data_IF_751651749924
#
_entry.id   IF_751651749924
#
_cell.length_a   1.000
_cell.length_b   1.000
_cell.length_c   1.000
_cell.angle_alpha   90.00
_cell.angle_beta   90.00
_cell.angle_gamma   90.00
#
_symmetry.space_group_name_H-M   'P 1'
#
loop_
_entity.id
_entity.type
_entity.pdbx_description
1 polymer ?
#
# COMPACT_ATOMS: atom_id res chain seq x y z
N UNK A 1 -23.52 3.84 19.98
CA UNK A 1 -22.81 3.74 18.14
C UNK A 1 -23.27 2.93 17.59
N UNK A 2 -23.16 4.22 15.93
CA UNK A 2 -24.15 3.81 14.82
C UNK A 2 -23.33 2.93 13.67
N UNK A 3 -23.47 1.76 13.91
CA UNK A 3 -22.75 0.83 12.90
C UNK A 3 -23.93 0.99 11.54
N UNK A 4 -23.27 1.68 10.39
CA UNK A 4 -23.96 2.18 9.05
C UNK A 4 -24.05 0.43 8.25
N UNK A 5 -25.31 0.67 7.66
CA UNK A 5 -25.66 -0.98 6.98
C UNK A 5 -24.27 -1.26 5.74
N UNK A 6 -24.03 -2.27 5.91
CA UNK A 6 -22.67 -2.66 5.19
C UNK A 6 -23.28 -2.28 3.63
N UNK A 7 -24.45 -1.98 3.00
CA UNK A 7 -24.90 -1.23 1.63
C UNK A 7 -24.00 0.32 1.35
N UNK A 8 -24.68 0.79 2.75
CA UNK A 8 -24.03 2.62 2.60
C UNK A 8 -22.88 2.14 2.73
N UNK A 9 -21.86 1.26 3.03
CA UNK A 9 -20.37 1.19 2.90
C UNK A 9 -19.80 1.53 1.15
N UNK A 10 -20.59 0.57 0.47
CA UNK A 10 -20.53 -0.22 -1.09
C UNK A 10 -20.44 0.87 -1.74
N UNK A 11 -21.57 1.82 -1.60
CA UNK A 11 -21.92 3.00 -2.22
C UNK A 11 -21.24 4.46 -2.22
N UNK A 12 -20.43 3.91 -0.86
CA UNK A 12 -19.69 5.64 -0.67
C UNK A 12 -17.84 5.08 -1.03
N UNK A 13 -17.91 4.15 -1.26
CA UNK A 13 -16.68 3.89 -1.73
C UNK A 13 -15.98 4.35 -3.34
N UNK A 14 -17.50 4.43 -4.33
CA UNK A 14 -17.05 4.60 -5.60
C UNK A 14 -16.16 3.49 -6.29
N UNK A 15 -16.35 1.95 -6.15
CA UNK A 15 -15.64 0.78 -6.51
C UNK A 15 -16.51 1.09 -7.82
N UNK A 16 -15.89 0.84 -8.68
CA UNK A 16 -15.82 0.50 -10.38
C UNK A 16 -16.26 -1.46 -10.17
N UNK A 17 -17.49 -1.48 -10.34
CA UNK A 17 -17.60 -2.91 -10.34
C UNK A 17 -16.89 -3.47 -11.33
N UNK A 18 -16.24 -3.84 -11.11
CA UNK A 18 -14.60 -4.44 -12.14
C UNK A 18 -15.33 -6.34 -12.06
N UNK A 19 -16.23 -6.46 -12.87
CA UNK A 19 -17.24 -7.75 -13.04
C UNK A 19 -15.90 -9.01 -13.44
N UNK A 20 -14.03 -8.24 -13.59
CA UNK A 20 -13.28 -9.76 -13.74
C UNK A 20 -12.73 -10.46 -12.16
N UNK A 21 -13.47 -9.98 -11.72
CA UNK A 21 -12.98 -10.51 -9.98
C UNK A 21 -13.57 -11.94 -10.84
N UNK A 22 -12.67 -12.95 -10.63
CA UNK A 22 -12.95 -14.14 -10.52
C UNK A 22 -13.26 -14.74 -8.65
N UNK A 23 -14.15 -15.39 -9.37
CA UNK A 23 -14.99 -16.01 -8.04
C UNK A 23 -13.87 -16.40 -6.86
N UNK A 24 -14.22 -15.25 -6.01
CA UNK A 24 -13.27 -15.46 -4.93
C UNK A 24 -14.04 -16.47 -3.82
N UNK A 25 -12.96 -17.60 -3.53
CA UNK A 25 -13.53 -18.32 -2.90
C UNK A 25 -12.48 -18.36 -1.25
N UNK A 26 -13.60 -18.61 -0.50
CA UNK A 26 -13.12 -18.95 0.54
C UNK A 26 -12.32 -20.14 1.31
N UNK A 27 -11.21 -20.17 1.09
CA UNK A 27 -10.61 -21.74 1.29
C UNK A 27 -10.28 -22.19 2.63
N UNK A 28 -10.81 -21.14 3.53
CA UNK A 28 -10.32 -21.52 4.92
C UNK A 28 -10.71 -20.73 6.29
N UNK A 29 -11.32 -20.78 7.36
CA UNK A 29 -11.47 -20.95 8.93
C UNK A 29 -10.19 -21.07 9.53
N UNK A 30 -8.99 -20.55 9.28
CA UNK A 30 -8.17 -20.99 10.40
C UNK A 30 -7.60 -20.12 11.00
N UNK A 31 -7.42 -20.37 12.57
CA UNK A 31 -7.54 -19.32 13.65
C UNK A 31 -7.74 -17.63 13.81
N UNK A 32 -9.25 -17.75 13.48
CA UNK A 32 -10.47 -16.59 12.99
C UNK A 32 -9.88 -15.69 11.78
N UNK A 33 -9.37 -16.31 11.11
CA UNK A 33 -8.46 -15.86 10.09
C UNK A 33 -8.89 -16.12 8.27
N UNK A 34 -9.78 -15.15 7.32
CA UNK A 34 -10.48 -15.35 6.00
C UNK A 34 -9.44 -15.34 5.44
N UNK A 35 -9.45 -16.70 4.72
CA UNK A 35 -8.78 -16.72 3.64
C UNK A 35 -9.52 -16.75 2.00
N UNK A 36 -9.12 -16.29 1.27
CA UNK A 36 -9.43 -15.87 0.05
C UNK A 36 -8.48 -16.13 -1.26
N UNK A 37 -8.87 -16.85 -2.33
CA UNK A 37 -8.25 -16.60 -3.73
C UNK A 37 -6.95 -15.90 -3.90
N UNK A 38 -7.53 -14.03 -3.33
CA UNK A 38 -6.86 -13.33 -3.91
C UNK A 38 -5.69 -13.24 -2.40
N UNK A 39 -5.35 -13.85 -1.66
CA UNK A 39 -4.24 -14.43 -0.80
C UNK A 39 -3.27 -15.06 -1.58
N UNK A 40 -3.50 -15.31 -2.78
CA UNK A 40 -2.50 -16.39 -3.18
C UNK A 40 -2.48 -15.64 -4.87
N UNK A 41 -2.84 -14.89 -5.00
CA UNK A 41 -2.43 -14.43 -6.26
C UNK A 41 -1.02 -13.95 -7.05
N UNK A 42 0.07 -14.21 -5.97
CA UNK A 42 1.48 -14.48 -6.68
C UNK A 42 1.74 -15.14 -7.69
N UNK A 43 1.29 -16.04 -7.36
CA UNK A 43 1.20 -17.42 -8.43
C UNK A 43 0.83 -16.94 -9.57
N UNK A 44 0.14 -15.63 -10.27
CA UNK A 44 -0.51 -15.13 -11.42
C UNK A 44 0.41 -14.09 -12.19
N UNK A 45 1.81 -14.08 -11.66
CA UNK A 45 2.61 -12.72 -12.02
C UNK A 45 3.52 -13.60 -12.87
N UNK A 46 3.49 -12.87 -13.97
CA UNK A 46 4.12 -13.96 -15.11
C UNK A 46 5.81 -12.77 -15.10
N UNK A 47 6.56 -13.32 -15.71
CA UNK A 47 8.01 -13.14 -16.13
C UNK A 47 7.50 -11.57 -16.57
N UNK A 48 6.74 -11.66 -17.75
CA UNK A 48 7.12 -10.27 -18.60
C UNK A 48 6.27 -9.20 -17.48
N UNK A 49 5.44 -9.48 -16.21
CA UNK A 49 5.25 -8.32 -15.37
C UNK A 49 6.37 -7.95 -14.75
N UNK A 50 7.31 -8.83 -14.06
CA UNK A 50 8.72 -8.53 -13.40
C UNK A 50 9.50 -7.72 -14.12
N UNK A 51 9.52 -7.95 -15.43
CA UNK A 51 10.52 -7.60 -16.54
C UNK A 51 10.05 -6.09 -16.80
N UNK A 52 8.18 -6.16 -16.82
CA UNK A 52 7.60 -4.40 -16.89
C UNK A 52 7.76 -3.39 -15.89
N UNK A 53 7.81 -4.05 -14.55
CA UNK A 53 7.81 -3.08 -13.40
C UNK A 53 9.54 -3.33 -12.99
N UNK A 54 10.35 -3.68 -13.54
CA UNK A 54 11.61 -3.13 -13.22
C UNK A 54 12.23 -2.22 -14.90
N UNK A 55 11.28 -2.52 -15.77
CA UNK A 55 11.76 -1.00 -17.10
C UNK A 55 10.81 -0.11 -16.53
N UNK A 56 9.70 0.23 -15.85
CA UNK A 56 9.15 0.87 -15.31
C UNK A 56 10.05 1.66 -14.26
N UNK A 57 10.57 1.13 -13.44
CA UNK A 57 11.19 1.08 -12.69
C UNK A 57 13.14 2.03 -12.84
N UNK A 58 13.37 1.84 -14.35
CA UNK A 58 14.67 2.14 -14.52
C UNK A 58 14.06 3.52 -15.43
N UNK A 59 13.09 3.61 -15.70
CA UNK A 59 12.84 4.76 -16.67
C UNK A 59 12.15 5.71 -15.71
N UNK A 60 11.91 5.13 -14.67
CA UNK A 60 11.56 6.20 -13.80
C UNK A 60 13.06 7.06 -12.89
N UNK A 61 13.84 5.96 -12.55
CA UNK A 61 15.45 6.27 -12.22
C UNK A 61 15.67 7.38 -13.04
N UNK A 62 16.04 6.88 -14.86
CA UNK A 62 16.36 7.52 -15.96
C UNK A 62 15.80 9.06 -15.87
N UNK A 63 14.18 9.38 -15.62
CA UNK A 63 13.82 10.51 -15.74
C UNK A 63 13.91 11.47 -14.75
N UNK A 64 14.15 10.41 -13.12
CA UNK A 64 13.88 11.69 -12.08
C UNK A 64 15.34 12.19 -11.66
N UNK A 65 16.45 11.48 -12.25
CA UNK A 65 17.72 11.62 -11.66
C UNK A 65 18.03 11.34 -10.35
N UNK A 66 17.13 10.51 -9.58
CA UNK A 66 16.93 10.35 -8.20
C UNK A 66 17.33 9.35 -8.02
N UNK A 67 18.19 8.86 -6.52
CA UNK A 67 17.73 7.31 -5.99
C UNK A 67 15.95 7.14 -5.86
N UNK A 68 15.54 5.84 -6.26
CA UNK A 68 14.43 5.51 -6.66
C UNK A 68 14.22 4.26 -6.67
N UNK A 69 13.83 3.61 -5.60
CA UNK A 69 13.70 1.98 -5.07
C UNK A 69 12.37 1.82 -5.23
N UNK A 70 12.06 0.48 -4.87
CA UNK A 70 10.72 -0.54 -5.37
C UNK A 70 10.40 -1.17 -3.89
N UNK A 71 9.45 -1.64 -3.09
CA UNK A 71 9.26 -2.39 -2.45
C UNK A 71 8.31 -3.19 -2.47
N UNK A 72 8.25 -4.49 -3.01
CA UNK A 72 7.12 -5.35 -3.25
C UNK A 72 6.71 -5.77 -1.87
N UNK A 73 4.78 -5.40 -1.02
CA UNK A 73 4.73 -5.32 -0.01
C UNK A 73 4.22 -7.23 -0.11
N UNK A 74 4.82 -7.93 0.27
CA UNK A 74 4.42 -9.47 0.97
C UNK A 74 2.91 -9.44 1.74
N UNK A 75 2.11 -10.80 0.95
CA UNK A 75 1.21 -10.53 1.64
C UNK A 75 0.81 -11.71 2.78
N UNK A 76 -0.29 -11.77 3.52
CA UNK A 76 -0.51 -12.29 4.35
C UNK A 76 0.14 -13.58 4.33
N UNK A 77 -0.17 -14.69 3.23
CA UNK A 77 -0.22 -16.03 3.43
C UNK A 77 1.31 -16.89 3.19
N UNK A 78 2.51 -15.17 2.66
CA UNK A 78 3.77 -15.16 2.89
C UNK A 78 4.31 -16.12 4.23
N UNK A 79 3.28 -16.02 5.30
CA UNK A 79 4.09 -16.05 6.99
C UNK A 79 2.97 -17.04 7.45
N UNK A 80 1.98 -17.35 6.61
CA UNK A 80 0.85 -18.47 7.49
C UNK A 80 1.69 -19.52 6.79
N UNK A 81 1.79 -21.04 8.54
CA UNK A 81 1.54 -22.50 8.34
C UNK A 81 1.15 -22.71 7.31
N UNK A 82 1.81 -23.67 6.73
CA UNK A 82 0.82 -24.60 5.95
C UNK A 82 0.84 -24.06 3.66
N UNK A 83 1.64 -23.06 4.23
CA UNK A 83 1.61 -21.99 2.45
C UNK A 83 2.75 -21.80 2.60
N UNK A 84 3.59 -22.45 3.02
CA UNK A 84 5.43 -22.39 2.91
C UNK A 84 5.51 -22.09 1.36
N UNK A 85 4.30 -22.53 0.32
CA UNK A 85 4.85 -22.07 -1.22
C UNK A 85 4.98 -20.60 -1.59
N UNK A 86 4.05 -20.04 -0.84
CA UNK A 86 3.28 -18.40 -1.01
C UNK A 86 4.90 -17.94 -0.48
N UNK A 87 5.75 -18.14 0.38
CA UNK A 87 6.84 -17.30 0.80
C UNK A 87 7.97 -17.85 -0.15
N UNK A 88 7.65 -18.98 -0.98
CA UNK A 88 8.92 -19.62 -2.42
C UNK A 88 8.49 -18.35 -3.28
N UNK A 89 7.21 -18.48 -3.20
CA UNK A 89 6.78 -17.16 -4.68
C UNK A 89 7.45 -15.99 -4.39
N UNK A 90 6.77 -15.52 -2.92
CA UNK A 90 7.56 -14.32 -2.67
C UNK A 90 8.96 -14.48 -3.27
N UNK A 91 9.44 -15.12 -2.88
CA UNK A 91 10.93 -14.64 -2.55
C UNK A 91 11.61 -15.17 -4.40
N UNK A 92 11.03 -15.99 -5.16
CA UNK A 92 11.68 -15.86 -6.13
C UNK A 92 11.44 -14.68 -7.13
N UNK A 93 10.22 -14.22 -6.86
CA UNK A 93 9.60 -12.46 -7.07
C UNK A 93 10.11 -11.95 -6.80
N UNK A 94 11.14 -11.61 -6.11
CA UNK A 94 11.83 -10.33 -5.43
C UNK A 94 13.18 -10.87 -6.11
N UNK A 95 14.15 -12.33 -6.01
CA UNK A 95 15.31 -12.84 -6.66
C UNK A 95 15.18 -12.18 -7.94
N UNK A 96 14.34 -12.27 -8.72
CA UNK A 96 14.15 -11.90 -10.16
C UNK A 96 14.15 -10.51 -10.71
N UNK A 97 13.07 -9.84 -9.69
CA UNK A 97 13.09 -8.50 -9.84
C UNK A 97 14.21 -7.40 -8.75
N UNK A 98 15.45 -8.55 -8.43
CA UNK A 98 16.70 -7.85 -7.78
C UNK A 98 17.24 -7.91 -9.46
N UNK A 99 17.74 -9.32 -10.06
CA UNK A 99 18.64 -9.69 -10.98
C UNK A 99 17.87 -8.63 -12.55
N UNK A 100 17.05 -7.89 -11.85
CA UNK A 100 17.02 -7.03 -13.29
C UNK A 100 17.45 -5.72 -13.25
N UNK A 101 18.36 -5.46 -12.21
CA UNK A 101 19.09 -4.19 -11.76
C UNK A 101 20.41 -4.49 -11.42
N UNK A 102 21.28 -3.44 -11.71
CA UNK A 102 22.89 -3.77 -11.77
C UNK A 102 22.93 -3.61 -10.45
N UNK A 103 22.43 -2.45 -9.66
CA UNK A 103 22.10 -2.48 -7.62
C UNK A 103 21.12 -3.09 -7.34
N UNK A 104 20.89 -4.91 -6.80
CA UNK A 104 19.71 -4.81 -6.29
C UNK A 104 19.42 -4.45 -5.31
N UNK A 105 20.05 -3.24 -4.39
CA UNK A 105 19.00 -2.70 -3.28
C UNK A 105 18.35 -1.61 -3.54
N UNK A 106 18.41 -1.71 -5.11
CA UNK A 106 17.15 -0.77 -5.57
C UNK A 106 15.59 -1.40 -5.37
N UNK A 107 15.67 -2.81 -4.49
CA UNK A 107 14.64 -3.89 -4.31
C UNK A 107 14.48 -3.96 -2.86
N UNK A 108 13.90 -3.10 -1.92
CA UNK A 108 13.66 -2.45 -0.63
C UNK A 108 12.31 -4.23 -0.53
N UNK A 109 12.89 -5.12 0.13
CA UNK A 109 12.42 -6.34 0.58
C UNK A 109 12.04 -6.44 2.08
N UNK A 110 10.76 -6.16 2.26
CA UNK A 110 10.67 -5.74 3.87
C UNK A 110 10.58 -7.23 4.59
N UNK A 111 10.12 -8.23 4.03
CA UNK A 111 10.29 -10.03 4.55
C UNK A 111 11.42 -10.47 5.41
N UNK A 112 12.12 -10.30 5.40
CA UNK A 112 13.19 -10.62 6.44
C UNK A 112 12.98 -9.81 7.76
N UNK A 113 12.56 -8.28 8.15
CA UNK A 113 12.30 -7.27 8.94
C UNK A 113 11.02 -7.75 9.61
N UNK A 114 9.86 -8.12 8.65
CA UNK A 114 8.57 -8.86 9.23
C UNK A 114 8.72 -9.84 9.84
N UNK A 115 9.42 -10.95 9.27
CA UNK A 115 9.89 -12.66 9.96
C UNK A 115 10.21 -12.03 11.22
N UNK A 116 10.97 -11.72 11.66
CA UNK A 116 11.41 -11.27 12.89
C UNK A 116 10.27 -10.77 14.01
N UNK A 117 9.07 -10.48 13.25
CA UNK A 117 7.68 -9.88 13.78
C UNK A 117 6.49 -10.70 14.40
N UNK A 118 6.76 -11.95 13.35
CA UNK A 118 6.08 -12.80 12.95
C UNK A 118 4.88 -13.17 13.98
N UNK A 119 5.31 -12.98 15.02
CA UNK A 119 4.33 -13.19 16.47
C UNK A 119 3.78 -12.17 16.53
N UNK A 120 3.46 -10.95 16.19
CA UNK A 120 2.86 -9.64 16.68
C UNK A 120 1.66 -9.53 15.16
N UNK A 121 0.65 -8.75 15.55
CA UNK A 121 -0.50 -8.47 14.63
C UNK A 121 0.02 -7.60 13.57
N UNK A 122 0.71 -8.52 12.50
CA UNK A 122 1.23 -7.88 11.06
C UNK A 122 0.07 -7.10 10.30
N UNK A 123 -0.75 -8.15 10.16
CA UNK A 123 -1.71 -8.31 9.14
C UNK A 123 -3.27 -8.23 10.04
N UNK A 124 -4.15 -7.76 9.28
CA UNK A 124 -5.56 -7.94 9.50
C UNK A 124 -5.65 -9.59 8.92
N UNK A 125 -6.74 -9.41 9.86
CA UNK A 125 -7.69 -11.16 10.05
C UNK A 125 -8.24 -10.95 8.62
N UNK A 126 -9.49 -10.13 8.72
CA UNK A 126 -10.26 -9.64 7.62
C UNK A 126 -10.54 -8.79 6.31
N UNK A 127 -8.94 -8.62 6.20
CA UNK A 127 -8.77 -7.63 5.69
C UNK A 127 -7.11 -8.48 4.60
N UNK A 128 -6.64 -8.06 3.08
CA UNK A 128 -5.60 -8.38 2.77
C UNK A 128 -4.95 -7.02 2.81
N UNK A 129 -4.36 -6.83 3.92
CA UNK A 129 -3.83 -5.88 4.27
C UNK A 129 -2.76 -5.46 5.48
N UNK A 130 -1.53 -5.41 5.72
CA UNK A 130 -0.83 -5.55 6.68
C UNK A 130 -1.68 -4.28 7.94
N UNK A 131 -1.29 -4.19 8.70
CA UNK A 131 -1.75 -3.35 9.89
C UNK A 131 -0.90 -1.97 10.07
N UNK A 132 -1.06 -1.38 10.56
CA UNK A 132 -0.43 -0.39 11.13
C UNK A 132 1.41 -0.55 11.82
N UNK A 133 1.15 -1.93 12.40
CA UNK A 133 2.45 -2.64 12.91
C UNK A 133 2.93 -2.91 11.97
N UNK A 134 2.84 -3.59 11.06
CA UNK A 134 3.11 -4.05 9.80
C UNK A 134 3.75 -2.70 8.88
N UNK A 135 3.18 -2.26 8.76
CA UNK A 135 3.84 -1.07 7.71
C UNK A 135 4.86 -0.34 8.47
N UNK A 136 4.91 0.20 9.84
CA UNK A 136 5.79 0.22 10.88
C UNK A 136 7.42 -0.96 10.53
N UNK A 137 7.44 -1.80 10.52
CA UNK A 137 8.57 -2.65 9.79
C UNK A 137 8.75 -2.48 8.42
N UNK A 138 7.89 -2.18 7.39
CA UNK A 138 7.73 -1.90 5.82
C UNK A 138 8.73 -0.30 6.19
N UNK A 139 8.17 0.56 6.81
CA UNK A 139 9.09 1.86 7.04
C UNK A 139 10.75 1.40 7.27
N UNK A 140 10.64 0.67 8.67
CA UNK A 140 12.28 0.65 8.95
C UNK A 140 12.98 0.08 7.67
N UNK A 141 12.65 -0.65 6.65
CA UNK A 141 13.52 -1.20 5.87
C UNK A 141 13.46 0.25 4.43
N UNK A 142 13.00 1.28 4.40
CA UNK A 142 13.06 2.12 3.88
C UNK A 142 14.39 3.58 4.72
N UNK A 143 14.25 3.11 5.89
CA UNK A 143 15.27 3.92 6.71
C UNK A 143 16.57 2.93 6.85
N UNK A 144 16.38 1.82 6.82
CA UNK A 144 18.15 0.99 6.83
C UNK A 144 18.59 1.50 5.44
N UNK A 145 18.09 1.28 4.40
CA UNK A 145 18.58 1.20 3.35
C UNK A 145 18.77 2.95 2.76
N UNK A 146 18.23 3.72 3.34
CA UNK A 146 18.43 5.50 3.29
C UNK A 146 19.64 5.78 4.76
N UNK A 147 20.26 5.02 5.10
CA UNK A 147 21.25 4.97 6.26
C UNK A 147 20.47 5.49 7.39
N UNK A 148 19.28 5.55 7.48
CA UNK A 148 19.03 6.42 9.33
C UNK A 148 18.64 5.43 10.31
N UNK A 149 18.79 5.71 11.09
CA UNK A 149 18.53 5.08 12.43
C UNK A 149 16.75 4.83 12.47
N UNK A 150 16.64 3.47 12.99
CA UNK A 150 16.01 2.71 12.89
C UNK A 150 14.77 2.96 14.42
N UNK A 151 13.92 3.45 14.24
CA UNK A 151 13.07 3.44 15.04
C UNK A 151 12.56 2.66 16.08
N UNK A 152 12.18 2.85 17.41
CA UNK A 152 11.40 1.72 18.28
C UNK A 152 9.87 2.29 18.65
N UNK A 153 9.13 1.44 17.93
CA UNK A 153 7.47 0.98 18.20
C UNK A 153 7.22 1.36 19.36
N UNK A 154 8.09 1.02 20.57
CA UNK A 154 7.58 1.52 22.20
C UNK A 154 7.72 2.90 22.52
N UNK A 155 8.49 3.62 21.51
CA UNK A 155 8.55 5.08 21.59
C UNK A 155 6.97 5.82 21.11
N UNK A 156 6.50 4.98 20.56
CA UNK A 156 5.13 5.92 20.21
C UNK A 156 3.74 5.14 20.88
N UNK A 157 3.07 5.62 21.28
CA UNK A 157 1.50 5.48 21.62
C UNK A 157 0.75 5.11 21.07
N UNK A 158 0.48 3.17 21.26
CA UNK A 158 -0.96 3.26 20.78
C UNK A 158 -1.94 3.67 21.29
N UNK A 159 -3.05 3.93 20.45
CA UNK A 159 -4.59 4.07 20.08
C UNK A 159 -5.55 2.88 19.44
N UNK A 160 -6.43 2.30 19.98
CA UNK A 160 -7.42 2.27 19.68
C UNK A 160 -8.36 3.01 18.81
N UNK A 161 -8.28 2.65 17.00
CA UNK A 161 -9.44 3.71 16.71
C UNK A 161 -10.95 2.76 16.04
N UNK A 162 -10.81 1.78 17.27
CA UNK A 162 -12.43 1.12 17.18
C UNK A 162 -11.95 -0.36 16.42
N UNK A 163 -13.03 -0.75 15.91
CA UNK A 163 -13.21 -2.50 15.11
C UNK A 163 -13.68 -2.28 14.19
N UNK A 164 -13.27 -2.64 13.10
CA UNK A 164 -14.00 -3.10 11.95
C UNK A 164 -13.89 -4.51 11.00
N UNK A 165 -14.91 -3.92 10.40
CA UNK A 165 -15.10 -5.91 9.21
C UNK A 165 -14.33 -5.06 7.76
N UNK A 166 -12.95 -6.17 7.68
CA UNK A 166 -12.46 -6.24 6.15
C UNK A 166 -12.97 -6.31 5.43
N UNK A 167 -12.87 -5.77 4.18
CA UNK A 167 -13.10 -6.55 2.34
C UNK A 167 -13.36 -7.77 2.42
N UNK A 168 -12.78 -8.65 3.01
CA UNK A 168 -12.46 -10.17 2.97
C UNK A 168 -13.74 -10.71 3.91
N UNK A 169 -14.41 -10.11 4.73
CA UNK A 169 -15.26 -10.95 5.36
C UNK A 169 -16.47 -10.06 4.74
N UNK A 170 -16.65 -8.60 4.27
CA UNK A 170 -17.91 -8.56 3.31
C UNK A 170 -17.87 -9.04 2.20
N UNK A 171 -16.94 -9.47 1.18
CA UNK A 171 -16.72 -10.45 0.09
C UNK A 171 -17.45 -12.04 0.67
N UNK A 172 -16.92 -12.50 1.48
CA UNK A 172 -17.48 -13.71 2.17
C UNK A 172 -18.93 -13.54 2.31
N UNK A 173 -19.32 -12.51 2.99
CA UNK A 173 -21.10 -12.24 3.26
C UNK A 173 -22.02 -12.46 1.88
N UNK A 174 -20.90 -11.88 1.06
CA UNK A 174 -22.23 -11.63 -0.47
C UNK A 174 -22.16 -13.00 -0.90
N UNK A 175 -21.45 -13.90 -0.89
CA UNK A 175 -21.14 -15.24 -1.75
C UNK A 175 -21.86 -16.31 -0.50
N UNK A 176 -21.85 -16.24 0.51
CA UNK A 176 -22.55 -17.57 1.22
C UNK A 176 -23.85 -16.98 1.84
N UNK A 177 -24.15 -18.20 2.15
CA UNK A 177 -25.81 -17.77 2.72
C UNK A 177 -25.46 -17.35 4.23
N UNK A 178 -26.49 -16.63 4.65
CA UNK A 178 -25.98 -16.38 6.93
C UNK A 178 -25.88 -17.59 7.55
N UNK A 179 -26.32 -18.66 7.00
CA UNK A 179 -26.43 -19.91 7.83
C UNK A 179 -25.19 -20.23 7.51
N UNK A 180 -24.35 -20.63 6.76
CA UNK A 180 -22.79 -21.37 6.41
C UNK A 180 -21.91 -20.42 6.58
N UNK A 181 -22.36 -19.02 7.10
CA UNK A 181 -21.12 -18.08 7.25
C UNK A 181 -21.32 -17.61 8.96
N UNK A 182 -22.53 -17.77 8.89
CA UNK A 182 -22.96 -17.44 11.21
C UNK A 182 -22.30 -18.38 11.74
N UNK A 183 -22.06 -19.95 11.71
CA UNK A 183 -21.37 -20.58 12.48
C UNK A 183 -19.93 -20.34 12.57
N UNK A 184 -19.12 -19.48 11.57
CA UNK A 184 -17.96 -19.35 11.33
C UNK A 184 -17.37 -18.26 12.19
N UNK A 185 -17.98 -17.00 11.26
CA UNK A 185 -17.69 -15.62 10.77
C UNK A 185 -18.31 -14.99 12.86
N UNK A 186 -19.29 -15.53 13.24
CA UNK A 186 -20.04 -14.59 14.07
C UNK A 186 -19.29 -14.23 15.29
N UNK A 187 -18.71 -15.53 15.52
CA UNK A 187 -17.90 -15.15 16.87
C UNK A 187 -16.22 -14.99 16.37
N UNK A 188 -15.94 -14.98 15.10
CA UNK A 188 -14.50 -14.00 14.81
C UNK A 188 -14.25 -12.66 15.01
N UNK A 189 -13.31 -12.39 16.43
CA UNK A 189 -13.26 -10.99 16.45
C UNK A 189 -12.69 -9.94 15.61
N UNK A 190 -13.47 -8.92 15.34
CA UNK A 190 -13.36 -7.98 14.74
C UNK A 190 -11.90 -7.65 14.66
N UNK A 191 -11.46 -7.22 13.35
CA UNK A 191 -10.16 -6.54 13.38
C UNK A 191 -9.55 -4.94 14.25
N UNK A 192 -9.31 -4.84 15.16
CA UNK A 192 -9.12 -3.34 16.40
C UNK A 192 -8.08 -2.59 14.95
N UNK A 193 -8.15 -1.48 15.06
CA UNK A 193 -7.30 -0.76 14.10
C UNK A 193 -6.87 0.14 15.08
N UNK A 194 -5.00 -0.16 15.42
CA UNK A 194 -4.21 0.32 15.91
C UNK A 194 -3.82 1.37 15.56
N UNK A 195 -3.31 2.80 16.05
CA UNK A 195 -2.96 3.53 15.51
C UNK A 195 -1.65 4.11 16.49
N UNK A 196 -0.28 4.22 15.58
CA UNK A 196 0.98 4.45 16.58
C UNK A 196 1.38 5.96 16.44
N UNK A 197 1.23 7.03 17.38
CA UNK A 197 1.72 8.35 17.25
C UNK A 197 2.93 8.65 18.34
N UNK A 198 3.92 8.89 17.58
CA UNK A 198 5.05 9.55 18.41
C UNK A 198 5.19 11.30 17.99
N UNK A 199 4.48 12.11 19.27
CA UNK A 199 4.47 13.23 19.33
C UNK A 199 3.45 14.26 18.74
N UNK A 200 3.43 14.78 18.23
CA UNK A 200 2.10 15.56 17.40
C UNK A 200 1.33 15.13 15.91
N UNK A 201 0.34 15.28 15.80
CA UNK A 201 -0.23 14.97 14.58
C UNK A 201 0.00 15.75 13.73
N UNK A 202 0.76 14.99 12.31
CA UNK A 202 1.62 16.08 11.33
C UNK A 202 0.14 16.56 10.32
N UNK A 203 0.22 17.53 9.53
CA UNK A 203 -0.87 18.47 9.02
C UNK A 203 -0.26 18.23 7.41
N UNK A 204 -1.48 17.48 6.71
CA UNK A 204 -1.12 17.57 5.71
C UNK A 204 -1.47 18.76 4.54
N UNK A 205 -0.37 19.38 3.95
CA UNK A 205 -0.70 20.28 3.58
C UNK A 205 -1.36 21.06 2.36
N UNK A 206 -1.72 19.70 1.51
CA UNK A 206 -2.51 19.58 -0.23
C UNK A 206 -2.83 18.29 0.12
N UNK A 207 -4.27 18.07 -0.01
CA UNK A 207 -4.87 16.53 -0.06
C UNK A 207 -5.39 16.85 -1.87
N UNK A 208 -4.76 16.28 -2.71
CA UNK A 208 -6.05 16.40 -3.58
C UNK A 208 -6.57 15.49 -4.34
N UNK A 209 -7.88 15.43 -4.89
CA UNK A 209 -9.15 14.60 -5.11
C UNK A 209 -9.84 14.76 -6.29
N UNK A 210 -10.29 13.68 -6.74
CA UNK A 210 -11.63 14.22 -7.92
C UNK A 210 -12.64 13.95 -7.43
N UNK A 211 -13.76 15.04 -7.45
CA UNK A 211 -15.20 15.17 -6.98
C UNK A 211 -15.90 14.05 -7.76
N UNK A 212 -17.34 14.17 -7.53
CA UNK A 212 -17.98 13.17 -8.41
C UNK A 212 -18.22 14.24 -9.73
N UNK A 213 -17.88 15.24 -9.73
CA UNK A 213 -18.27 15.91 -11.49
C UNK A 213 -17.27 15.77 -12.14
N UNK A 214 -15.85 15.55 -11.79
CA UNK A 214 -14.94 15.69 -12.54
C UNK A 214 -13.77 16.63 -12.01
N UNK A 215 -13.55 17.03 -10.95
CA UNK A 215 -13.19 18.60 -10.90
C UNK A 215 -12.25 18.00 -9.94
N UNK A 216 -11.33 18.68 -9.87
CA UNK A 216 -9.93 18.60 -9.01
C UNK A 216 -10.16 19.22 -7.66
N UNK A 217 -9.98 18.77 -6.50
CA UNK A 217 -10.64 19.62 -5.40
C UNK A 217 -9.00 19.61 -4.52
N UNK A 218 -8.62 20.52 -3.63
CA UNK A 218 -7.65 20.27 -2.95
C UNK A 218 -7.93 20.79 -1.40
N UNK A 219 -7.88 20.67 -0.44
CA UNK A 219 -7.75 20.48 0.87
C UNK A 219 -6.33 19.89 1.87
N UNK A 220 -7.09 21.20 3.14
CA UNK A 220 -5.82 20.88 4.22
C UNK A 220 -6.42 20.06 5.48
N UNK A 221 -5.95 19.31 6.02
CA UNK A 221 -6.22 18.68 7.53
C UNK A 221 -4.87 17.88 8.04
N UNK A 222 -5.40 17.41 9.43
CA UNK A 222 -4.27 16.85 10.11
C UNK A 222 -4.38 15.21 9.32
N UNK A 223 -2.98 14.91 9.22
CA UNK A 223 -2.98 13.41 8.96
C UNK A 223 -3.99 12.49 9.34
N UNK A 224 -3.70 12.27 10.77
CA UNK A 224 -4.81 11.38 11.57
C UNK A 224 -6.05 11.75 12.19
N UNK A 225 -7.54 11.67 10.99
CA UNK A 225 -8.58 11.42 11.29
C UNK A 225 -9.32 11.08 12.97
N UNK A 226 -9.08 11.75 13.79
CA UNK A 226 -9.92 11.19 15.08
C UNK A 226 -11.28 10.83 14.96
N UNK A 227 -11.92 11.20 13.79
CA UNK A 227 -13.18 10.90 13.72
C UNK A 227 -13.65 9.72 12.47
N UNK A 228 -12.68 9.39 12.02
CA UNK A 228 -12.44 8.16 10.90
C UNK A 228 -12.39 6.99 11.32
N UNK A 229 -12.34 5.87 10.60
CA UNK A 229 -12.64 4.47 11.02
C UNK A 229 -11.55 3.57 10.04
N UNK A 230 -10.46 2.87 10.35
CA UNK A 230 -9.85 2.12 9.59
C UNK A 230 -8.93 2.95 8.81
N UNK A 231 -8.50 2.63 7.57
CA UNK A 231 -7.50 3.18 6.87
C UNK A 231 -7.29 4.87 6.68
N UNK A 232 -8.84 5.33 6.63
CA UNK A 232 -9.47 6.63 6.64
C UNK A 232 -8.88 7.13 7.52
N UNK A 233 -8.59 7.08 8.58
CA UNK A 233 -8.25 7.71 9.83
C UNK A 233 -6.53 8.29 9.68
N UNK A 234 -5.73 7.56 9.34
CA UNK A 234 -4.22 7.68 8.57
C UNK A 234 -4.14 8.91 7.89
N UNK A 235 -4.85 8.13 6.72
CA UNK A 235 -4.65 9.08 5.46
C UNK A 235 -5.79 8.60 4.70
N UNK A 236 -6.58 9.58 4.08
CA UNK A 236 -7.73 9.32 3.32
C UNK A 236 -7.15 8.52 2.16
N UNK A 237 -8.27 7.39 1.47
CA UNK A 237 -7.59 6.21 0.48
C UNK A 237 -8.07 7.09 -0.91
N UNK A 238 -8.68 8.28 -0.62
CA UNK A 238 -9.85 8.52 -1.95
C UNK A 238 -9.25 9.96 -2.51
N UNK A 239 -7.28 10.08 -1.84
CA UNK A 239 -6.62 10.87 -2.73
C UNK A 239 -5.88 10.69 -4.09
N UNK A 240 -5.64 11.66 -4.85
CA UNK A 240 -5.06 11.41 -6.26
C UNK A 240 -3.62 11.68 -5.56
N UNK A 241 -3.11 12.68 -4.72
CA UNK A 241 -1.90 13.44 -4.09
C UNK A 241 -2.58 13.57 -2.84
N UNK A 242 -1.19 13.83 -2.38
CA UNK A 242 -0.94 14.54 -0.66
C UNK A 242 0.26 14.65 -0.32
N UNK A 243 0.52 15.65 0.48
CA UNK A 243 2.18 15.88 0.75
C UNK A 243 1.84 16.10 2.20
N UNK A 244 2.17 15.68 3.16
CA UNK A 244 2.46 15.74 4.79
C UNK A 244 3.69 16.23 4.85
N UNK A 245 3.23 16.81 6.19
CA UNK A 245 4.62 17.84 6.67
C UNK A 245 5.34 16.92 7.75
N UNK A 246 6.55 16.79 7.29
CA UNK A 246 7.09 16.06 8.26
C UNK A 246 7.00 16.46 10.32
N UNK A 247 7.36 15.85 11.10
CA UNK A 247 7.49 15.88 12.51
C UNK A 247 8.67 15.82 12.85
N UNK A 248 9.52 15.33 12.17
CA UNK A 248 11.23 15.21 12.50
C UNK A 248 11.73 15.82 13.66
N UNK A 249 12.01 15.68 15.04
CA UNK A 249 12.64 15.76 15.89
C UNK A 249 14.15 15.85 16.03
N UNK A 250 14.83 15.00 15.00
CA UNK A 250 16.20 14.92 14.63
C UNK A 250 16.73 15.89 13.49
N UNK A 251 17.91 15.48 12.84
CA UNK A 251 18.18 15.91 11.70
C UNK A 251 17.35 14.98 10.33
N UNK A 252 16.23 16.22 9.86
CA UNK A 252 15.59 16.03 8.84
C UNK A 252 16.51 15.85 8.02
N UNK A 253 16.42 14.79 7.02
CA UNK A 253 17.47 14.39 5.69
C UNK A 253 16.67 14.10 4.46
N UNK A 254 16.08 15.47 4.00
CA UNK A 254 15.41 15.47 2.73
C UNK A 254 13.61 15.18 2.55
N UNK A 255 13.28 15.13 1.28
CA UNK A 255 12.00 14.81 1.02
C UNK A 255 11.45 13.95 0.05
N UNK A 256 10.78 12.70 0.25
CA UNK A 256 10.07 11.51 -0.15
C UNK A 256 9.04 11.85 -1.26
N UNK A 257 8.84 11.48 -2.66
CA UNK A 257 8.08 10.90 -3.21
C UNK A 257 7.51 9.66 -2.83
N UNK A 258 6.57 9.21 -2.02
CA UNK A 258 5.83 8.04 -1.97
C UNK A 258 5.15 7.53 -3.08
N UNK A 259 4.95 6.85 -4.20
CA UNK A 259 4.25 6.32 -5.12
C UNK A 259 3.76 4.62 -4.54
N UNK A 260 2.49 4.91 -4.39
CA UNK A 260 1.49 3.81 -3.01
C UNK A 260 0.79 3.43 -3.58
N UNK A 261 0.02 2.15 -3.21
CA UNK A 261 -1.37 1.53 -2.79
C UNK A 261 -1.67 1.96 -1.50
N UNK A 262 -2.86 1.28 -1.34
CA UNK A 262 -3.26 1.70 0.52
C UNK A 262 -2.32 1.54 1.32
N UNK A 263 -1.85 -0.01 1.10
CA UNK A 263 -0.75 -0.91 1.97
C UNK A 263 0.09 0.14 2.17
N UNK A 264 1.04 0.84 0.80
CA UNK A 264 2.41 1.49 0.95
C UNK A 264 1.83 2.86 2.01
N UNK A 265 0.90 3.37 1.23
CA UNK A 265 0.09 4.85 2.29
C UNK A 265 0.25 4.48 3.88
N UNK A 266 -0.10 3.57 4.08
CA UNK A 266 0.35 3.37 5.42
C UNK A 266 1.20 3.38 6.56
N UNK A 267 2.58 3.49 5.48
CA UNK A 267 3.70 3.96 6.14
C UNK A 267 4.09 5.53 6.44
N UNK A 268 2.80 5.97 5.88
CA UNK A 268 3.28 7.82 6.05
C UNK A 268 3.32 8.18 7.31
N UNK A 269 2.83 7.79 7.87
CA UNK A 269 2.89 8.11 9.96
C UNK A 269 4.22 7.87 10.09
N UNK A 270 4.99 7.13 10.00
CA UNK A 270 6.25 6.57 10.13
C UNK A 270 7.20 7.71 9.54
N UNK A 271 7.42 7.67 8.10
CA UNK A 271 7.96 8.12 7.06
C UNK A 271 7.95 9.79 7.44
N UNK A 272 6.91 9.97 7.97
CA UNK A 272 6.85 11.52 8.16
C UNK A 272 7.35 12.10 9.68
N UNK A 273 7.41 11.20 9.78
CA UNK A 273 9.08 11.17 11.56
C UNK A 273 9.97 11.87 11.37
N UNK A 274 11.04 11.11 9.73
CA UNK A 274 12.28 10.93 9.34
C UNK A 274 12.08 12.15 8.40
N UNK A 275 11.26 12.10 7.12
CA UNK A 275 11.37 13.19 6.03
C UNK A 275 10.97 14.45 6.44
N UNK A 276 11.49 15.73 5.99
CA UNK A 276 11.11 17.28 6.17
C UNK A 276 9.73 17.05 5.17
N UNK A 277 9.04 16.48 4.27
CA UNK A 277 7.70 16.43 3.35
C UNK A 277 7.96 14.88 2.84
N UNK A 278 6.72 14.48 3.06
CA UNK A 278 6.26 12.83 1.97
C UNK A 278 5.23 13.72 0.94
N UNK A 279 5.96 13.81 -0.27
CA UNK A 279 4.88 13.52 -1.09
C UNK A 279 4.30 11.92 -1.73
N UNK A 280 3.42 12.15 -1.53
CA UNK A 280 2.32 10.75 -1.80
C UNK A 280 1.68 11.03 -2.68
N UNK A 281 1.87 10.18 -3.77
CA UNK A 281 1.04 9.89 -5.19
C UNK A 281 0.20 8.67 -5.15
N UNK A 282 -1.19 8.54 -5.52
CA UNK A 282 -1.49 7.37 -5.16
C UNK A 282 -1.28 6.56 -6.72
N UNK A 283 -0.95 5.63 -6.43
CA UNK A 283 -0.74 4.67 -7.51
C UNK A 283 -1.93 4.16 -8.65
N UNK A 284 -2.93 4.16 -8.25
CA UNK A 284 -4.33 4.01 -9.04
C UNK A 284 -4.90 5.13 -9.95
N UNK A 285 -4.45 6.50 -9.22
CA UNK A 285 -5.19 7.64 -9.29
C UNK A 285 -4.28 8.74 -10.14
N UNK A 286 -3.26 9.31 -9.63
CA UNK A 286 -2.85 10.14 -9.94
C UNK A 286 -2.45 9.94 -11.39
N UNK A 287 -3.01 9.96 -12.76
CA UNK A 287 -2.35 9.75 -13.99
C UNK A 287 -1.57 10.92 -14.86
N UNK A 288 -1.43 12.12 -13.49
CA UNK A 288 -0.93 13.40 -14.51
C UNK A 288 0.80 13.26 -13.49
N UNK A 289 0.97 12.03 -12.78
CA UNK A 289 2.34 12.39 -11.89
C UNK A 289 3.23 12.46 -12.72
N UNK A 290 3.49 11.63 -14.18
CA UNK A 290 4.79 11.39 -14.57
C UNK A 290 4.83 12.76 -15.37
N UNK A 291 3.38 13.06 -15.68
CA UNK A 291 3.45 14.66 -16.49
C UNK A 291 4.22 15.95 -16.24
N UNK A 292 3.72 15.58 -14.62
CA UNK A 292 4.06 16.72 -14.08
C UNK A 292 5.20 16.50 -12.34
N UNK A 293 6.55 15.11 -12.95
CA UNK A 293 7.10 14.90 -11.91
C UNK A 293 8.47 16.00 -12.08
N UNK A 294 8.92 16.26 -12.92
CA UNK A 294 10.09 17.12 -13.14
C UNK A 294 9.61 18.64 -12.25
N UNK A 295 8.44 19.32 -12.45
CA UNK A 295 7.70 19.98 -11.81
C UNK A 295 7.99 19.81 -10.09
N UNK A 296 7.19 19.19 -9.56
CA UNK A 296 7.03 17.98 -8.20
C UNK A 296 8.39 17.63 -7.69
N UNK A 297 9.59 17.17 -8.68
CA UNK A 297 11.05 17.06 -7.96
C UNK A 297 11.26 18.27 -7.61
N UNK A 298 10.98 19.51 -8.38
CA UNK A 298 11.73 21.13 -8.00
C UNK A 298 11.36 21.44 -6.77
N UNK A 299 9.76 21.64 -7.21
CA UNK A 299 9.11 22.50 -6.16
C UNK A 299 9.35 21.73 -4.52
N UNK A 300 9.27 20.86 -4.25
CA UNK A 300 9.09 19.94 -3.25
C UNK A 300 10.54 19.48 -2.40
N UNK A 301 11.74 19.93 -3.86
CA UNK A 301 13.07 19.64 -3.78
C UNK A 301 13.20 18.19 -3.34
N UNK A 302 12.59 17.10 -3.61
CA UNK A 302 12.38 15.49 -3.83
C UNK A 302 14.20 14.86 -3.81
N UNK A 303 14.33 14.37 -2.95
CA UNK A 303 15.88 13.70 -2.77
C UNK A 303 15.43 12.10 -3.48
N UNK A 304 14.66 11.33 -2.42
CA UNK A 304 14.05 10.05 -2.54
C UNK A 304 13.20 9.85 -3.85
N UNK A 305 12.56 8.23 -3.83
CA UNK A 305 11.27 7.89 -4.80
C UNK A 305 11.38 6.56 -4.23
N UNK A 306 9.96 6.13 -3.69
CA UNK A 306 9.85 4.97 -3.18
C UNK A 306 8.51 4.48 -3.98
N UNK A 307 8.63 3.52 -4.39
CA UNK A 307 7.20 2.78 -5.12
C UNK A 307 7.06 1.67 -4.33
N UNK A 308 5.92 1.79 -3.07
CA UNK A 308 5.41 1.17 -2.46
C UNK A 308 4.03 -0.15 -2.78
N UNK A 309 4.20 -1.16 -3.21
CA UNK A 309 2.37 -1.68 -3.70
C UNK A 309 2.75 -2.84 -3.30
N UNK A 310 1.53 -3.53 -3.30
CA UNK A 310 1.05 -4.98 -2.94
C UNK A 310 1.85 -6.14 -3.99
N UNK A 311 2.60 -6.48 -3.92
CA UNK A 311 3.40 -7.85 -4.62
C UNK A 311 2.61 -8.10 -5.65
N UNK A 312 1.05 -8.57 -5.51
CA UNK A 312 0.28 -9.27 -6.52
C UNK A 312 -0.07 -7.93 -7.67
N UNK A 313 -0.06 -7.09 -7.58
CA UNK A 313 -0.42 -6.03 -8.14
C UNK A 313 1.22 -5.01 -8.51
N UNK A 314 2.26 -5.23 -8.47
CA UNK A 314 3.04 -4.78 -9.09
C UNK A 314 3.02 -5.68 -11.03
N UNK A 315 3.62 -4.55 -11.44
CA UNK A 315 3.29 -5.08 -12.97
C UNK A 315 2.00 -5.71 -13.78
N UNK A 316 0.98 -4.74 -12.72
CA UNK A 316 -0.11 -5.22 -13.46
C UNK A 316 -0.97 -3.91 -14.04
N UNK A 317 -0.62 -3.63 -15.15
CA UNK A 317 -0.64 -2.46 -16.07
C UNK A 317 -1.84 -1.30 -15.59
N UNK A 318 -3.36 -2.26 -15.24
CA UNK A 318 -4.44 -1.31 -14.78
C UNK A 318 -4.21 -1.21 -13.44
N UNK A 319 -3.41 -1.61 -12.41
CA UNK A 319 -2.80 -1.40 -11.56
C UNK A 319 -1.83 0.01 -11.10
N UNK A 320 -1.45 0.41 -12.09
CA UNK A 320 0.02 1.41 -12.05
C UNK A 320 -0.76 2.56 -13.09
N UNK A 321 -1.43 3.45 -12.88
CA UNK A 321 -1.95 4.35 -13.91
C UNK A 321 -1.07 5.23 -13.59
N UNK A 322 -0.35 5.78 -12.66
CA UNK A 322 0.44 6.79 -12.30
C UNK A 322 1.79 6.73 -12.99
N UNK A 323 1.86 5.44 -12.95
CA UNK A 323 3.63 5.04 -13.83
C UNK A 323 3.27 4.56 -15.27
N UNK A 324 2.43 4.05 -15.76
CA UNK A 324 2.79 3.89 -17.16
C UNK A 324 3.07 4.52 -18.03
N UNK A 325 2.49 5.92 -17.99
CA UNK A 325 3.40 7.01 -18.85
C UNK A 325 4.55 6.65 -19.22
N UNK A 326 5.51 6.24 -18.26
CA UNK A 326 6.58 6.57 -18.16
C UNK A 326 7.45 5.72 -20.17
N UNK A 327 6.50 4.57 -19.67
CA UNK A 327 6.94 3.50 -21.00
C UNK A 327 6.45 3.33 -22.02
N UNK A 328 5.19 4.88 -22.46
CA UNK A 328 5.02 5.29 -23.63
C UNK A 328 6.15 6.45 -24.38
N UNK A 329 6.58 7.02 -23.18
CA UNK A 329 7.71 8.27 -23.47
C UNK A 329 8.66 7.98 -24.23
N UNK A 330 9.53 6.21 -23.77
CA UNK A 330 10.43 5.99 -24.09
C UNK A 330 10.20 4.66 -25.63
N UNK A 331 9.26 4.77 -26.24
CA UNK A 331 9.14 4.14 -27.67
C UNK A 331 9.02 2.74 -27.46
N UNK A 332 8.34 1.89 -26.95
CA UNK A 332 7.57 0.59 -27.52
C UNK A 332 6.53 0.84 -28.46
N UNK A 333 6.83 0.62 -29.31
CA UNK A 333 5.44 0.42 -30.08
C UNK A 333 4.52 -0.47 -29.59
N UNK A 334 2.76 -0.11 -30.53
CA UNK A 334 2.40 -0.96 -29.90
C UNK A 334 2.72 -2.28 -30.32
N UNK A 335 1.81 -3.30 -28.80
CA UNK A 335 1.97 -4.22 -28.84
C UNK A 335 0.26 -4.65 -29.42
N UNK A 336 -0.17 -4.96 -30.23
CA UNK A 336 -1.66 -4.76 -30.37
C UNK A 336 -3.01 -5.26 -29.41
N UNK A 337 -3.78 -4.56 -29.59
CA UNK A 337 -5.17 -4.84 -29.55
C UNK A 337 -5.60 -5.37 -30.40
N UNK A 338 -5.50 -6.65 -30.64
CA UNK A 338 -6.11 -7.24 -31.57
C UNK A 338 -7.36 -7.57 -31.06
N UNK A 339 -8.57 -7.65 -31.44
CA UNK A 339 -10.01 -7.18 -31.52
C UNK A 339 -10.61 -8.76 -30.62
#
# INVERSE_FOLDING_TARGET
>A
VYVPETRDLYNNYGLKNDQSLSKTKILETQDQVIYTDRIFNINQISEDQISYAADIMKALQEKSGKDAYIMPIPERAVFESGYENEKEKYNNFTEKLEASFTDPSVVLNPLSELEKHQSEYLYFRTKNSWTMRGAFYGAQVIFGELGYDKENLNAYREYVFGVFDGNLLLEASEKYTADEIKKDITDMERDPFYIYINGLNPNCEELTFENKEGQKQTLKRQMIQFNSSGNRAVIGTDYEHSIVEGRGKGQRKGNLLLIADTRGKMMISYLSEVFEKVYVSNIYEDADLIQNLDEILEKYNIEYIVWAQDVAEIGNMSHMMALNPLLKEGGMSDVGTDP
#
